data_IF_544914599966
#
_entry.id   IF_544914599966
#
_cell.length_a   1.000
_cell.length_b   1.000
_cell.length_c   1.000
_cell.angle_alpha   90.00
_cell.angle_beta   90.00
_cell.angle_gamma   90.00
#
_symmetry.space_group_name_H-M   'P 1'
#
loop_
_entity.id
_entity.type
_entity.pdbx_description
1 polymer ?
#
# COMPACT_ATOMS: atom_id res chain seq x y z
N UNK A 1 -9.57 -20.47 9.39
CA UNK A 1 -8.77 -21.34 10.39
C UNK A 1 -7.71 -20.04 10.88
N UNK A 2 -6.88 -19.42 10.06
CA UNK A 2 -6.08 -18.86 10.57
C UNK A 2 -6.44 -17.45 11.54
N UNK A 3 -7.99 -17.18 11.05
CA UNK A 3 -8.42 -15.90 11.59
C UNK A 3 -9.09 -16.37 13.09
N UNK A 4 -9.47 -17.50 12.84
CA UNK A 4 -9.68 -18.12 14.17
C UNK A 4 -8.71 -18.21 15.66
N UNK A 5 -7.30 -18.66 14.49
CA UNK A 5 -5.89 -18.76 15.23
C UNK A 5 -5.64 -17.10 15.93
N UNK A 6 -6.21 -16.28 15.75
CA UNK A 6 -6.30 -14.81 16.10
C UNK A 6 -5.68 -13.94 14.74
N UNK A 7 -5.18 -14.40 14.00
CA UNK A 7 -4.47 -13.32 12.71
C UNK A 7 -5.26 -11.80 12.77
N UNK A 8 -5.12 -11.15 12.69
CA UNK A 8 -4.96 -9.49 12.43
C UNK A 8 -5.44 -9.25 11.28
N UNK A 9 -4.73 -9.39 10.37
CA UNK A 9 -5.31 -9.25 8.57
C UNK A 9 -5.89 -10.48 7.87
N UNK A 10 -6.34 -10.17 6.86
CA UNK A 10 -6.58 -11.32 5.34
C UNK A 10 -5.57 -10.64 4.71
N UNK A 11 -4.35 -11.28 3.91
CA UNK A 11 -3.62 -11.58 3.66
C UNK A 11 -3.72 -11.66 2.07
N UNK A 12 -3.19 -11.61 0.72
CA UNK A 12 -3.37 -11.47 -0.42
C UNK A 12 -2.31 -11.17 -1.42
N UNK A 13 -2.00 -11.57 -2.57
CA UNK A 13 -1.16 -11.01 -3.36
C UNK A 13 -1.83 -11.42 -5.15
N UNK A 14 -1.59 -10.11 -5.69
CA UNK A 14 -1.33 -10.15 -7.36
C UNK A 14 -2.44 -10.82 -8.04
N UNK A 15 -4.03 -10.33 -7.76
CA UNK A 15 -5.30 -11.10 -7.87
C UNK A 15 -5.80 -11.09 -9.49
N UNK A 16 -4.76 -10.16 -10.19
CA UNK A 16 -5.06 -10.79 -11.47
C UNK A 16 -3.69 -11.81 -11.92
N UNK A 17 -2.94 -11.66 -11.67
CA UNK A 17 -1.61 -12.38 -12.34
C UNK A 17 -1.62 -14.02 -11.94
N UNK A 18 -1.94 -13.79 -10.02
CA UNK A 18 -1.61 -15.33 -9.30
C UNK A 18 -3.11 -15.77 -9.09
N UNK A 19 -3.95 -15.29 -8.93
CA UNK A 19 -5.65 -15.99 -8.57
C UNK A 19 -5.82 -15.72 -10.39
N UNK A 20 -6.21 -14.97 -11.01
CA UNK A 20 -6.71 -14.98 -12.69
C UNK A 20 -8.19 -14.45 -12.39
N UNK A 21 -8.47 -14.18 -11.28
CA UNK A 21 -9.44 -13.93 -10.91
C UNK A 21 -9.59 -12.50 -10.38
N UNK A 22 -9.48 -11.39 -10.53
CA UNK A 22 -9.22 -10.38 -9.59
C UNK A 22 -9.99 -10.04 -9.04
N UNK A 23 -11.64 -9.76 -9.41
CA UNK A 23 -12.89 -9.42 -8.29
C UNK A 23 -13.33 -10.77 -7.63
N UNK A 24 -13.65 -11.61 -7.90
CA UNK A 24 -13.88 -12.64 -7.14
C UNK A 24 -12.29 -13.03 -5.69
N UNK A 25 -11.59 -13.03 -6.23
CA UNK A 25 -10.27 -13.01 -5.00
C UNK A 25 -10.24 -11.73 -3.85
N UNK A 26 -10.50 -11.03 -4.72
CA UNK A 26 -10.28 -9.06 -3.18
C UNK A 26 -12.27 -9.33 -2.83
N UNK A 27 -13.07 -9.83 -3.30
CA UNK A 27 -14.66 -10.34 -2.76
C UNK A 27 -14.51 -11.21 -1.47
N UNK A 28 -13.30 -12.65 -1.76
CA UNK A 28 -13.02 -13.34 -0.72
C UNK A 28 -12.25 -13.07 0.36
N UNK A 29 -10.89 -11.97 0.23
CA UNK A 29 -10.71 -11.71 1.40
C UNK A 29 -11.76 -10.75 2.12
N UNK A 30 -12.26 -9.74 1.18
CA UNK A 30 -12.89 -8.74 1.76
C UNK A 30 -14.47 -9.76 2.75
N UNK A 31 -15.09 -10.45 2.26
CA UNK A 31 -15.92 -11.23 3.29
C UNK A 31 -15.38 -11.52 4.57
N UNK A 32 -14.05 -12.43 4.38
CA UNK A 32 -13.29 -13.07 5.25
C UNK A 32 -13.38 -11.93 6.60
N UNK A 33 -12.75 -10.98 5.81
CA UNK A 33 -12.34 -9.71 7.20
C UNK A 33 -13.69 -9.06 7.64
N UNK A 34 -14.87 -9.05 6.76
CA UNK A 34 -15.96 -8.88 7.36
C UNK A 34 -16.59 -10.10 8.55
N UNK A 35 -16.74 -10.89 7.84
CA UNK A 35 -17.13 -12.04 9.14
C UNK A 35 -16.03 -11.75 10.80
N UNK A 36 -15.10 -11.75 10.41
CA UNK A 36 -14.25 -11.81 11.36
C UNK A 36 -13.69 -10.46 11.96
N UNK A 37 -14.47 -9.09 11.47
CA UNK A 37 -13.98 -7.73 12.34
C UNK A 37 -12.76 -7.51 12.15
N UNK A 38 -11.85 -7.65 10.83
CA UNK A 38 -10.66 -7.85 10.92
C UNK A 38 -9.90 -7.10 9.51
N UNK A 39 -8.85 -6.26 9.59
CA UNK A 39 -8.16 -5.56 8.07
C UNK A 39 -7.83 -6.95 7.40
N UNK A 40 -7.60 -5.93 6.02
CA UNK A 40 -7.13 -6.36 4.62
C UNK A 40 -5.53 -5.93 4.29
N UNK A 41 -4.72 -6.70 3.97
CA UNK A 41 -3.12 -6.29 3.75
C UNK A 41 -2.79 -7.24 2.54
N UNK A 42 -3.16 -6.61 1.46
CA UNK A 42 -2.67 -7.24 0.20
C UNK A 42 -1.44 -6.76 -0.82
N UNK A 43 -0.45 -8.07 -1.14
CA UNK A 43 0.65 -7.11 -1.49
C UNK A 43 0.49 -7.03 -3.28
N UNK A 44 0.22 -6.03 -3.35
CA UNK A 44 -0.36 -5.29 -5.06
C UNK A 44 1.09 -5.18 -6.25
N UNK A 45 1.83 -5.81 -6.49
CA UNK A 45 3.04 -5.46 -7.36
C UNK A 45 2.59 -5.55 -8.90
N UNK A 46 1.10 -5.98 -9.41
CA UNK A 46 0.76 -5.62 -10.58
C UNK A 46 0.64 -3.88 -11.03
N UNK A 47 1.18 -3.66 -11.96
CA UNK A 47 1.17 -2.18 -12.59
C UNK A 47 0.24 -2.23 -13.77
N UNK A 48 0.04 -1.12 -14.15
CA UNK A 48 -1.33 -0.84 -15.25
C UNK A 48 -1.48 -1.95 -16.38
N UNK A 49 -2.14 -2.17 -17.02
CA UNK A 49 -3.48 -1.22 -16.69
C UNK A 49 -4.43 -2.48 -15.21
N UNK A 50 -3.67 -3.83 -14.83
CA UNK A 50 -4.60 -4.92 -14.14
C UNK A 50 -3.98 -4.29 -12.69
N UNK A 51 -3.19 -3.90 -12.20
CA UNK A 51 -3.05 -2.99 -10.77
C UNK A 51 -3.76 -2.07 -10.55
N UNK A 52 -4.24 -1.29 -11.87
CA UNK A 52 -4.50 0.08 -11.57
C UNK A 52 -6.07 -0.15 -11.35
N UNK A 53 -6.34 -1.34 -11.69
CA UNK A 53 -8.02 -1.97 -11.95
C UNK A 53 -8.58 -2.60 -10.49
N UNK A 54 -7.51 -3.56 -9.66
CA UNK A 54 -7.09 -3.91 -9.07
C UNK A 54 -7.48 -2.71 -7.61
N UNK A 55 -6.48 -1.11 -7.80
CA UNK A 55 -7.01 -0.45 -7.07
C UNK A 55 -8.03 0.01 -6.97
N UNK A 56 -8.77 0.66 -8.01
CA UNK A 56 -10.21 0.77 -7.68
C UNK A 56 -10.84 0.32 -7.65
N UNK A 57 -10.92 -1.25 -7.92
CA UNK A 57 -11.97 -2.39 -6.99
C UNK A 57 -12.04 -1.79 -5.86
N UNK A 58 -10.94 -2.02 -5.04
CA UNK A 58 -10.54 -2.19 -3.76
C UNK A 58 -11.01 -0.92 -2.91
N UNK A 59 -10.54 0.27 -3.56
CA UNK A 59 -11.58 1.56 -3.59
C UNK A 59 -13.18 1.35 -3.19
N UNK A 60 -13.60 1.38 -4.47
CA UNK A 60 -14.92 1.33 -4.40
C UNK A 60 -15.34 0.54 -3.53
N UNK A 61 -14.97 -1.07 -3.16
CA UNK A 61 -15.44 -2.01 -2.25
C UNK A 61 -15.06 -0.73 -1.15
N UNK A 62 -14.46 -0.48 -0.15
CA UNK A 62 -14.24 0.08 1.05
C UNK A 62 -15.68 1.51 0.90
N UNK A 63 -15.53 1.83 -0.35
CA UNK A 63 -16.62 3.07 -0.35
C UNK A 63 -18.25 2.70 0.10
N UNK A 64 -18.36 1.30 -0.65
CA UNK A 64 -19.75 0.65 -0.76
C UNK A 64 -20.14 -0.01 0.77
N UNK A 65 -18.45 -0.28 1.91
CA UNK A 65 -18.79 -0.91 2.61
C UNK A 65 -18.20 -0.76 3.76
N UNK A 66 -19.14 0.57 4.59
CA UNK A 66 -18.73 0.98 6.10
C UNK A 66 -17.93 0.21 6.63
N UNK A 67 -17.83 -0.92 7.00
CA UNK A 67 -17.00 -1.52 8.02
C UNK A 67 -15.47 -1.71 7.69
N UNK A 68 -15.65 -1.95 6.54
CA UNK A 68 -13.79 -1.74 6.18
C UNK A 68 -13.00 -0.35 5.95
N UNK A 69 -13.90 0.60 6.26
CA UNK A 69 -13.31 2.32 6.22
C UNK A 69 -11.78 2.22 7.42
N UNK A 70 -10.86 2.08 7.47
CA UNK A 70 -9.78 2.63 8.02
C UNK A 70 -8.96 0.63 8.01
N UNK A 71 -9.45 -0.14 7.09
CA UNK A 71 -8.84 -1.39 7.76
C UNK A 71 -8.40 -2.27 6.23
N UNK A 72 -8.09 -1.07 5.69
CA UNK A 72 -7.76 -1.80 3.67
C UNK A 72 -5.86 -1.39 4.31
N UNK A 73 -5.07 -2.16 3.87
CA UNK A 73 -3.64 -1.81 3.59
C UNK A 73 -3.61 -2.33 2.09
N UNK A 74 -3.11 -1.67 1.37
CA UNK A 74 -2.42 -1.93 -0.10
C UNK A 74 -1.02 -1.72 0.00
N UNK A 75 -0.14 -3.37 0.24
CA UNK A 75 1.42 -2.85 0.28
C UNK A 75 1.69 -2.74 -1.81
N UNK A 76 3.31 -2.08 -1.59
CA UNK A 76 3.65 -2.28 -2.65
C UNK A 76 2.37 -1.14 -3.79
N UNK A 77 1.93 -1.56 -3.74
CA UNK A 77 0.72 -0.81 -4.80
C UNK A 77 1.18 -0.33 -6.05
N UNK A 78 2.31 -0.77 -6.98
CA UNK A 78 3.37 -0.22 -7.82
C UNK A 78 2.30 0.04 -9.04
N UNK A 79 1.20 0.13 -9.16
CA UNK A 79 0.37 0.33 -10.23
C UNK A 79 0.21 1.85 -9.95
N UNK A 80 0.32 2.44 -8.90
CA UNK A 80 0.05 4.58 -8.56
C UNK A 80 1.24 5.13 -9.31
N UNK A 81 2.44 4.16 -9.66
CA UNK A 81 3.09 4.98 -10.65
C UNK A 81 3.47 4.94 -11.91
N UNK A 82 2.62 4.18 -12.25
CA UNK A 82 1.87 4.65 -13.62
C UNK A 82 0.92 5.66 -14.41
N UNK A 83 0.35 6.24 -13.17
CA UNK A 83 -0.60 7.32 -13.24
C UNK A 83 -0.18 8.73 -13.35
N UNK A 84 -0.81 9.44 -13.81
CA UNK A 84 -0.37 10.97 -13.87
C UNK A 84 -0.50 11.49 -12.86
N UNK A 85 -0.83 12.70 -12.45
CA UNK A 85 -0.99 13.44 -11.20
C UNK A 85 -2.31 13.68 -10.77
N UNK A 86 -3.13 13.92 -12.18
CA UNK A 86 -4.45 14.23 -11.96
C UNK A 86 -5.25 13.25 -11.36
N UNK A 87 -4.38 11.86 -11.80
CA UNK A 87 -5.34 10.32 -11.55
C UNK A 87 -4.86 10.31 -10.38
N UNK A 88 -3.59 9.92 -10.25
CA UNK A 88 -2.94 10.29 -8.57
C UNK A 88 -3.88 11.16 -7.36
N UNK A 89 -4.20 12.30 -7.71
CA UNK A 89 -5.04 13.26 -6.98
C UNK A 89 -6.29 12.27 -6.37
N UNK A 90 -7.20 12.31 -7.86
CA UNK A 90 -8.39 12.10 -7.69
C UNK A 90 -8.99 10.49 -6.86
N UNK A 91 -7.75 9.81 -6.73
CA UNK A 91 -7.35 8.50 -6.58
C UNK A 91 -7.19 8.64 -4.90
N UNK A 92 -6.03 9.18 -4.61
CA UNK A 92 -5.64 9.73 -2.97
C UNK A 92 -6.95 10.50 -2.45
N UNK A 93 -7.40 11.53 -2.81
CA UNK A 93 -8.82 11.92 -2.49
C UNK A 93 -9.78 10.85 -1.93
N UNK A 94 -9.68 9.74 -3.30
CA UNK A 94 -10.86 8.86 -2.76
C UNK A 94 -10.17 7.61 -1.26
N UNK A 95 -9.05 7.47 -1.24
CA UNK A 95 -8.15 6.75 -0.43
C UNK A 95 -8.30 7.38 1.15
N UNK A 96 -7.60 8.83 1.34
CA UNK A 96 -7.77 9.40 2.10
C UNK A 96 -9.17 9.16 2.82
N UNK A 97 -10.20 9.57 2.60
CA UNK A 97 -11.40 9.82 2.83
C UNK A 97 -11.76 8.18 3.42
N UNK A 98 -11.31 7.10 2.70
CA UNK A 98 -12.31 5.77 3.45
C UNK A 98 -10.64 4.98 4.27
N UNK A 99 -9.80 6.10 4.69
CA UNK A 99 -8.95 5.58 5.48
C UNK A 99 -7.77 4.94 4.88
N UNK A 100 -7.69 4.43 3.80
CA UNK A 100 -7.29 3.24 3.21
C UNK A 100 -4.86 3.75 3.45
N UNK A 101 -4.65 2.73 3.83
CA UNK A 101 -3.37 2.76 4.25
C UNK A 101 -2.36 2.23 2.77
N UNK A 102 -1.20 3.15 2.34
CA UNK A 102 -0.08 2.47 1.59
C UNK A 102 1.14 2.11 2.69
N UNK A 103 1.51 0.98 2.13
CA UNK A 103 2.87 0.14 3.13
C UNK A 103 3.55 0.45 1.79
N UNK A 104 4.55 1.20 1.74
CA UNK A 104 5.76 1.30 0.99
C UNK A 104 7.43 0.42 0.97
N UNK A 105 7.99 0.05 0.43
CA UNK A 105 9.26 -0.36 0.50
C UNK A 105 10.44 0.71 0.08
N UNK A 106 9.69 1.50 -0.02
CA UNK A 106 10.58 2.69 -1.10
C UNK A 106 11.38 2.48 -2.17
N UNK A 107 10.83 2.24 -3.17
CA UNK A 107 11.55 1.19 -4.53
C UNK A 107 12.47 2.45 -5.06
N UNK A 108 13.84 1.81 -5.86
CA UNK A 108 15.12 2.45 -6.08
C UNK A 108 14.55 2.34 -7.86
N UNK A 109 15.53 2.94 -8.18
CA UNK A 109 15.16 2.44 -9.68
C UNK A 109 14.13 3.63 -10.44
N UNK A 110 14.21 2.32 -11.47
CA UNK A 110 12.89 3.18 -12.78
C UNK A 110 11.38 3.68 -12.10
N UNK A 111 10.67 2.88 -11.20
CA UNK A 111 9.79 2.64 -10.35
C UNK A 111 9.67 4.27 -9.51
N UNK A 112 8.84 4.80 -10.12
CA UNK A 112 8.38 6.42 -8.84
C UNK A 112 7.32 6.28 -8.26
N UNK A 113 7.43 6.16 -7.06
CA UNK A 113 5.88 6.02 -6.47
C UNK A 113 5.53 7.29 -5.87
N UNK A 114 3.99 7.82 -6.21
CA UNK A 114 3.90 9.19 -5.77
C UNK A 114 3.87 9.06 -4.16
N UNK A 115 4.56 8.67 -3.98
CA UNK A 115 4.45 8.91 -2.06
C UNK A 115 4.06 10.36 -1.29
N UNK A 116 4.97 11.01 -2.06
CA UNK A 116 4.72 12.16 -1.24
C UNK A 116 3.30 13.37 -1.64
N UNK A 117 3.00 12.70 -3.13
CA UNK A 117 1.37 12.85 -3.63
C UNK A 117 0.76 12.56 -2.63
N UNK A 118 0.82 11.55 -2.01
CA UNK A 118 -0.52 10.32 -1.42
C UNK A 118 -0.91 11.07 -0.11
N UNK A 119 0.96 11.11 0.61
CA UNK A 119 0.46 11.99 1.74
C UNK A 119 0.08 13.65 2.16
N UNK A 120 0.49 14.34 0.71
CA UNK A 120 0.07 15.49 0.78
C UNK A 120 -1.75 15.76 0.39
N UNK A 121 -1.88 14.91 -0.18
CA UNK A 121 -3.93 14.23 0.10
C UNK A 121 -4.97 13.87 1.34
N UNK A 122 -3.47 13.25 2.12
CA UNK A 122 -4.06 12.97 3.61
C UNK A 122 -4.06 11.30 3.32
N UNK A 123 -3.84 10.74 2.36
CA UNK A 123 -3.14 8.83 2.41
C UNK A 123 -2.64 8.80 3.64
N UNK A 124 -2.80 7.77 4.33
CA UNK A 124 -1.22 7.17 5.24
C UNK A 124 -0.83 6.41 4.35
N UNK A 125 0.62 7.14 4.60
CA UNK A 125 1.47 6.32 4.20
C UNK A 125 2.58 6.00 4.98
N UNK A 126 3.24 4.51 5.12
CA UNK A 126 4.43 3.67 5.70
C UNK A 126 5.25 3.09 5.20
N UNK A 127 5.99 2.67 5.49
CA UNK A 127 7.21 2.25 4.88
C UNK A 127 7.90 0.77 5.69
N UNK A 128 7.68 -0.07 5.02
CA UNK A 128 8.47 -1.39 5.47
C UNK A 128 9.94 -1.83 4.44
N UNK A 129 10.90 -2.96 5.11
CA UNK A 129 11.95 -3.49 4.74
C UNK A 129 10.97 -4.25 3.62
N UNK A 130 10.60 -5.13 3.42
CA UNK A 130 10.29 -6.24 3.11
C UNK A 130 11.28 -7.50 2.78
N UNK A 131 11.92 -7.56 1.82
CA UNK A 131 12.92 -8.29 1.33
C UNK A 131 14.39 -7.61 2.53
N UNK A 132 15.25 -9.07 2.85
CA UNK A 132 16.32 -8.77 3.70
C UNK A 132 17.50 -9.69 3.24
N UNK A 133 18.31 -9.04 2.37
CA UNK A 133 19.43 -9.95 1.47
C UNK A 133 19.14 -11.01 1.05
N UNK A 134 18.02 -10.93 -0.24
CA UNK A 134 17.68 -11.84 -0.76
C UNK A 134 17.46 -11.64 -2.64
N UNK A 135 17.21 -12.22 -3.22
CA UNK A 135 16.98 -12.38 -4.82
C UNK A 135 16.17 -11.41 -5.08
N UNK A 136 15.15 -10.92 -4.36
CA UNK A 136 14.60 -9.51 -4.91
C UNK A 136 15.33 -8.16 -4.32
N UNK A 137 15.94 -8.51 -3.33
CA UNK A 137 16.49 -6.77 -2.64
C UNK A 137 18.04 -7.52 -2.11
N UNK A 138 18.96 -7.77 -2.71
CA UNK A 138 20.36 -8.17 -2.32
C UNK A 138 20.76 -7.24 -1.56
N UNK A 139 20.69 -5.49 -1.65
CA UNK A 139 21.31 -4.81 -0.52
C UNK A 139 20.02 -4.41 0.32
N UNK A 140 19.20 -5.09 1.07
CA UNK A 140 17.91 -4.93 1.70
C UNK A 140 19.05 -5.31 3.35
N UNK A 141 18.48 -4.27 4.21
CA UNK A 141 19.40 -4.24 5.66
C UNK A 141 18.51 -4.44 6.57
N UNK A 142 17.16 -5.17 6.69
CA UNK A 142 15.68 -4.85 7.44
C UNK A 142 15.83 -3.65 8.47
N UNK A 143 16.69 -2.62 8.07
CA UNK A 143 16.68 -1.12 8.54
C UNK A 143 15.43 -0.55 8.46
N UNK A 144 14.53 0.13 9.11
CA UNK A 144 13.53 0.84 9.10
C UNK A 144 13.76 2.56 9.21
N UNK A 145 15.20 2.61 10.01
CA UNK A 145 15.75 3.87 10.11
C UNK A 145 16.07 4.19 8.63
N UNK A 146 17.01 3.44 7.81
CA UNK A 146 17.43 3.56 6.61
C UNK A 146 16.36 3.45 5.56
N UNK A 147 15.13 2.95 5.66
CA UNK A 147 13.86 3.36 4.80
C UNK A 147 13.48 4.51 5.23
N UNK A 148 13.58 5.32 6.18
CA UNK A 148 13.28 6.80 6.63
C UNK A 148 14.36 7.69 6.15
N UNK A 149 15.55 7.37 5.93
CA UNK A 149 16.18 7.98 5.54
C UNK A 149 16.20 7.79 4.04
N UNK A 150 16.06 6.55 3.38
CA UNK A 150 15.81 6.68 1.38
C UNK A 150 14.69 7.79 1.26
N UNK A 151 13.20 7.52 2.34
CA UNK A 151 12.46 8.43 1.80
C UNK A 151 12.57 9.69 1.59
N UNK A 152 13.80 9.78 2.64
CA UNK A 152 13.92 11.57 2.74
C UNK A 152 14.80 11.91 1.75
N UNK A 153 15.68 11.42 1.07
CA UNK A 153 16.44 11.81 0.15
C UNK A 153 15.69 11.63 -1.32
N UNK A 154 14.50 10.73 -1.32
CA UNK A 154 14.03 10.55 -2.86
C UNK A 154 12.90 11.91 -2.72
N UNK A 155 12.37 12.07 -1.27
CA UNK A 155 10.61 12.74 -1.51
C UNK A 155 10.67 14.23 -1.38
N UNK A 156 11.54 14.10 -0.38
CA UNK A 156 11.66 15.79 0.74
C UNK A 156 12.95 16.12 0.36
N UNK A 157 12.30 18.01 0.74
CA UNK A 157 13.66 18.75 0.95
C UNK A 157 14.24 18.31 2.24
N UNK A 158 15.58 18.37 2.51
CA UNK A 158 15.84 18.25 4.21
C UNK A 158 15.51 19.32 4.90
N UNK A 159 14.90 19.47 6.14
CA UNK A 159 14.59 20.34 6.70
C UNK A 159 14.53 19.70 7.94
N UNK A 160 14.44 20.11 9.21
CA UNK A 160 13.85 19.10 10.73
C UNK A 160 12.79 18.70 10.77
N UNK A 161 11.64 19.30 10.46
CA UNK A 161 10.49 18.82 10.21
C UNK A 161 10.01 17.80 9.33
N UNK A 162 10.32 18.06 7.78
CA UNK A 162 10.50 16.96 6.74
C UNK A 162 11.47 16.08 7.43
N UNK A 163 12.19 15.78 8.14
CA UNK A 163 13.24 14.95 8.21
C UNK A 163 12.66 14.22 9.84
N UNK A 164 11.73 14.93 10.34
CA UNK A 164 10.83 13.85 11.49
C UNK A 164 9.87 13.79 11.02
N UNK A 165 9.37 13.90 9.81
CA UNK A 165 8.23 13.35 9.20
C UNK A 165 8.44 12.37 8.64
N UNK A 166 9.47 12.02 7.63
CA UNK A 166 10.26 10.81 7.27
C UNK A 166 10.30 9.90 8.46
N UNK A 167 10.92 10.15 9.72
CA UNK A 167 11.21 8.98 10.85
C UNK A 167 9.63 8.15 10.69
N UNK A 168 8.56 9.53 11.16
CA UNK A 168 7.41 8.68 11.11
C UNK A 168 6.89 7.63 10.37
N UNK A 169 7.03 7.54 8.97
CA UNK A 169 6.77 6.51 8.46
C UNK A 169 7.44 4.92 8.74
N UNK A 170 8.42 5.21 9.30
CA UNK A 170 9.28 4.16 9.56
C UNK A 170 9.53 3.35 11.36
N UNK A 171 8.47 4.56 12.03
CA UNK A 171 7.85 3.89 13.66
C UNK A 171 6.01 3.72 13.61
#
# INVERSE_FOLDING_TARGET
>A
EAMQAGAHYVGGLDPTIVDGAMEKSLDTMFQIALDYDKGVDIHLHETSPAGVAAVNYMVETVEKTPQLKGKLTISHAFALATLNEQQVDTLAGRMATQQITIASTVPIGTLHMPLKQLRDKGVEVITGTDSVIDHWSPYGLGDMLEKANLYAQLYIRPNELNLSRALFLAT
#
